data_IF_379797668938
#
_entry.id   IF_379797668938
#
_cell.length_a   1.000
_cell.length_b   1.000
_cell.length_c   1.000
_cell.angle_alpha   90.00
_cell.angle_beta   90.00
_cell.angle_gamma   90.00
#
_symmetry.space_group_name_H-M   'P 1'
#
loop_
_entity.id
_entity.type
_entity.pdbx_description
1 polymer ?
#
# COMPACT_ATOMS: atom_id res chain seq x y z
N UNK A 1 -13.02 -7.96 6.49
CA UNK A 1 -13.90 -6.31 6.42
C UNK A 1 -14.96 -6.61 5.39
N UNK A 2 -15.87 -6.07 5.41
CA UNK A 2 -16.77 -6.34 4.10
C UNK A 2 -17.69 -5.30 4.25
N UNK A 3 -17.27 -4.22 4.79
CA UNK A 3 -18.25 -2.68 4.42
C UNK A 3 -17.13 -1.90 3.62
N UNK A 4 -17.31 -1.24 2.78
CA UNK A 4 -17.32 0.27 2.50
C UNK A 4 -16.98 1.29 3.45
N UNK A 5 -17.26 0.89 4.74
CA UNK A 5 -17.01 1.96 5.57
C UNK A 5 -16.11 2.44 5.61
N UNK A 6 -15.86 4.20 5.95
CA UNK A 6 -14.87 4.99 6.14
C UNK A 6 -14.41 4.95 7.32
N UNK A 7 -14.73 4.31 8.43
CA UNK A 7 -13.85 3.48 9.86
C UNK A 7 -12.82 2.80 9.38
N UNK A 8 -13.03 2.18 8.64
CA UNK A 8 -12.09 0.65 7.98
C UNK A 8 -10.77 1.01 7.17
N UNK A 9 -10.85 2.13 6.89
CA UNK A 9 -9.85 2.81 5.95
C UNK A 9 -9.20 3.93 6.99
N UNK A 10 -9.68 4.48 7.79
CA UNK A 10 -8.99 5.34 8.58
C UNK A 10 -8.24 4.52 9.92
N UNK A 11 -8.81 2.97 10.52
CA UNK A 11 -8.17 2.71 11.54
C UNK A 11 -6.83 2.11 10.53
N UNK A 12 -6.87 1.86 9.46
CA UNK A 12 -5.56 1.21 8.14
C UNK A 12 -4.72 2.21 8.14
N UNK A 13 -5.02 3.55 7.81
CA UNK A 13 -4.25 4.84 8.08
C UNK A 13 -3.61 5.28 9.87
N UNK A 14 -4.07 4.67 10.86
CA UNK A 14 -3.96 4.77 12.07
C UNK A 14 -3.19 3.70 12.71
N UNK A 15 -3.19 2.87 11.99
CA UNK A 15 -2.30 1.63 12.33
C UNK A 15 -0.72 1.56 11.71
N UNK A 16 -1.01 2.10 10.59
CA UNK A 16 0.39 2.28 9.51
C UNK A 16 1.07 3.32 10.86
N UNK A 17 0.43 4.55 11.08
CA UNK A 17 1.31 5.58 11.94
C UNK A 17 1.72 5.06 13.35
N UNK A 18 0.65 4.45 13.91
CA UNK A 18 1.26 3.54 15.44
C UNK A 18 2.28 2.79 14.64
N UNK A 19 2.56 1.89 13.68
CA UNK A 19 3.75 0.80 13.41
C UNK A 19 4.97 1.60 13.04
N UNK A 20 4.89 2.68 12.63
CA UNK A 20 5.89 3.65 11.86
C UNK A 20 6.50 4.48 12.71
N UNK A 21 5.49 5.59 13.25
CA UNK A 21 5.38 6.76 14.07
C UNK A 21 4.79 7.75 13.38
N UNK A 22 4.94 8.71 13.75
CA UNK A 22 4.00 10.07 13.05
C UNK A 22 4.95 10.86 12.58
N UNK A 23 6.68 10.50 12.99
CA UNK A 23 7.19 11.48 11.76
C UNK A 23 7.90 10.79 10.41
N UNK A 24 8.15 9.19 10.65
CA UNK A 24 8.22 8.75 9.61
C UNK A 24 6.70 8.60 8.80
N UNK A 25 5.48 8.59 9.24
CA UNK A 25 4.18 8.63 8.77
C UNK A 25 4.47 9.84 7.60
N UNK A 26 4.60 10.97 8.20
CA UNK A 26 4.30 12.64 7.69
C UNK A 26 5.50 12.16 6.39
N UNK A 27 6.69 11.47 6.92
CA UNK A 27 7.87 11.65 5.35
C UNK A 27 7.39 10.63 4.59
N UNK A 28 6.62 9.55 4.62
CA UNK A 28 6.20 8.82 3.78
C UNK A 28 4.76 8.87 3.40
N UNK A 29 4.13 9.67 3.92
CA UNK A 29 2.65 10.09 3.55
C UNK A 29 2.49 11.52 3.51
N UNK A 30 3.20 11.97 3.20
CA UNK A 30 2.72 13.88 3.27
C UNK A 30 1.14 14.39 2.31
N UNK A 31 1.25 13.49 1.16
CA UNK A 31 -0.24 13.29 0.50
C UNK A 31 -0.80 12.15 0.60
N UNK A 32 -2.03 12.27 0.49
CA UNK A 32 -2.80 10.85 0.30
C UNK A 32 -3.70 11.49 -0.99
N UNK A 33 -3.53 10.55 -1.85
CA UNK A 33 -4.47 10.84 -3.17
C UNK A 33 -5.80 9.98 -3.18
N UNK A 34 -6.99 10.08 -3.40
CA UNK A 34 -8.11 9.75 -3.78
C UNK A 34 -9.43 9.56 -4.34
N UNK A 35 -10.19 8.74 -4.62
CA UNK A 35 -11.28 9.15 -5.60
C UNK A 35 -12.62 9.69 -4.50
N UNK A 36 -13.24 10.06 -4.96
CA UNK A 36 -14.28 10.46 -4.27
C UNK A 36 -15.58 9.70 -3.62
N UNK A 37 -14.92 8.46 -2.96
CA UNK A 37 -15.47 7.22 -2.85
C UNK A 37 -15.96 8.30 -0.85
N UNK A 38 -17.04 7.00 -0.65
CA UNK A 38 -17.23 7.36 0.38
C UNK A 38 -17.24 6.77 1.45
N UNK A 39 -15.90 5.44 1.15
CA UNK A 39 -14.85 6.00 2.14
C UNK A 39 -14.00 6.27 2.70
N UNK A 40 -13.46 7.92 2.18
CA UNK A 40 -12.83 8.87 1.84
C UNK A 40 -13.55 10.09 2.10
N UNK A 41 -14.81 10.08 2.37
CA UNK A 41 -15.95 11.40 2.62
C UNK A 41 -15.34 12.52 3.85
N UNK A 42 -14.27 12.03 4.67
CA UNK A 42 -14.06 13.14 5.54
C UNK A 42 -12.64 12.84 5.90
N UNK A 43 -11.94 14.27 5.16
CA UNK A 43 -10.81 14.36 5.23
C UNK A 43 -10.13 14.76 6.44
N UNK A 44 -10.66 15.23 7.52
CA UNK A 44 -10.28 15.68 8.77
C UNK A 44 -9.70 13.86 9.45
N UNK A 45 -10.84 12.89 9.46
CA UNK A 45 -10.19 11.98 9.95
C UNK A 45 -9.01 10.90 9.43
N UNK A 46 -8.50 11.75 7.73
CA UNK A 46 -7.15 11.12 7.28
C UNK A 46 -6.19 12.24 7.75
N UNK A 47 -6.54 13.66 7.84
CA UNK A 47 -5.44 14.46 8.02
C UNK A 47 -4.76 14.52 9.52
N UNK A 48 -5.89 13.91 10.57
CA UNK A 48 -5.09 14.27 11.62
C UNK A 48 -4.65 13.02 12.01
N UNK A 49 -3.55 12.90 12.97
CA UNK A 49 -3.20 11.38 13.26
C UNK A 49 -4.02 11.06 14.98
N UNK A 50 -3.30 10.15 15.41
CA UNK A 50 -3.87 9.46 16.82
C UNK A 50 -4.12 10.82 17.75
N UNK A 51 -2.83 11.04 17.98
CA UNK A 51 -2.16 12.92 19.10
C UNK A 51 -3.30 13.84 18.07
N UNK A 52 -4.19 13.90 17.70
CA UNK A 52 -4.73 15.21 16.77
C UNK A 52 -3.78 15.94 16.13
N UNK A 53 -2.19 15.87 16.08
CA UNK A 53 -1.49 16.58 14.97
C UNK A 53 -1.84 15.89 13.59
N UNK A 54 -1.31 17.14 12.91
CA UNK A 54 -1.58 16.98 11.24
C UNK A 54 -0.62 16.37 10.67
N UNK A 55 -1.24 14.59 10.24
CA UNK A 55 -0.40 14.08 9.65
C UNK A 55 -0.05 13.69 8.51
N UNK A 56 -0.77 14.14 7.57
CA UNK A 56 -0.89 14.33 5.96
C UNK A 56 -2.25 15.32 5.33
N UNK A 57 -2.21 15.39 3.90
CA UNK A 57 -3.35 15.71 3.04
C UNK A 57 -3.67 15.37 2.28
N UNK A 58 -5.06 15.28 2.65
CA UNK A 58 -5.97 14.23 1.38
C UNK A 58 -6.00 15.15 0.39
N UNK A 59 -6.08 14.65 -0.83
CA UNK A 59 -6.49 15.13 -2.22
C UNK A 59 -7.35 13.91 -3.11
N UNK A 60 -8.17 14.84 -4.14
CA UNK A 60 -9.44 13.75 -4.57
C UNK A 60 -9.16 13.84 -5.96
N UNK A 61 -9.44 12.95 -6.78
CA UNK A 61 -9.35 12.98 -8.32
C UNK A 61 -10.22 13.96 -8.39
N UNK A 62 -10.06 14.34 -9.96
CA UNK A 62 -11.44 14.90 -10.48
C UNK A 62 -12.26 14.05 -11.17
N UNK A 63 -13.85 14.52 -10.75
CA UNK A 63 -14.84 13.64 -11.63
C UNK A 63 -14.33 12.86 -12.96
N UNK A 64 -14.24 11.73 -13.08
CA UNK A 64 -14.27 10.77 -14.29
C UNK A 64 -12.77 10.86 -14.57
N UNK A 65 -11.99 11.28 -13.73
CA UNK A 65 -10.52 11.10 -14.08
C UNK A 65 -9.80 10.56 -13.55
N UNK A 66 -10.32 8.85 -13.67
CA UNK A 66 -9.30 7.79 -13.24
C UNK A 66 -7.99 7.75 -13.56
N UNK A 67 -7.58 7.84 -13.88
CA UNK A 67 -6.36 7.96 -15.32
C UNK A 67 -5.08 8.78 -14.03
N UNK A 68 -5.48 10.15 -13.48
CA UNK A 68 -4.89 10.48 -12.00
C UNK A 68 -4.09 9.74 -11.38
N UNK A 69 -4.43 8.43 -11.51
CA UNK A 69 -4.17 7.14 -10.26
C UNK A 69 -3.80 5.66 -11.30
N UNK A 70 -3.71 6.24 -12.90
CA UNK A 70 -3.21 4.94 -13.05
C UNK A 70 -2.04 4.07 -12.70
N UNK A 71 -1.17 4.53 -12.35
CA UNK A 71 -0.13 3.58 -11.31
C UNK A 71 -0.64 2.26 -10.24
N UNK A 72 -1.88 2.68 -10.20
CA UNK A 72 -2.25 1.84 -9.21
C UNK A 72 -3.03 0.70 -10.08
N UNK A 73 -3.29 0.75 -11.51
CA UNK A 73 -3.52 -0.54 -12.01
C UNK A 73 -2.53 -1.23 -12.31
N UNK A 74 -1.39 -0.82 -12.66
CA UNK A 74 -0.19 -1.94 -12.96
C UNK A 74 0.06 -2.62 -11.24
N UNK A 75 -0.30 -1.96 -9.94
CA UNK A 75 0.14 -2.43 -8.83
C UNK A 75 -0.91 -3.65 -8.28
N UNK A 76 -2.12 -3.24 -9.30
CA UNK A 76 -3.14 -4.14 -9.39
C UNK A 76 -3.18 -5.52 -10.26
N UNK A 77 -2.23 -4.80 -11.23
CA UNK A 77 -1.92 -6.35 -11.81
C UNK A 77 -1.08 -6.91 -11.60
N UNK A 78 -0.04 -6.77 -10.64
CA UNK A 78 0.63 -7.62 -9.69
C UNK A 78 -0.11 -8.56 -9.01
N UNK A 79 -1.08 -7.96 -8.25
CA UNK A 79 -1.72 -8.65 -7.21
C UNK A 79 -2.21 -9.84 -8.16
N UNK A 80 -3.31 -9.55 -9.14
CA UNK A 80 -3.65 -10.64 -9.80
C UNK A 80 -2.92 -11.82 -10.51
N UNK A 81 -1.75 -11.48 -10.70
CA UNK A 81 -1.18 -12.69 -11.27
C UNK A 81 -0.96 -13.60 -10.00
N UNK A 82 -1.35 -13.47 -8.68
CA UNK A 82 -1.42 -14.22 -7.34
C UNK A 82 -2.38 -14.60 -7.18
N UNK A 83 -3.21 -13.58 -7.19
CA UNK A 83 -4.61 -13.78 -7.23
C UNK A 83 -5.76 -13.66 -7.94
N UNK A 84 -5.66 -14.17 -9.40
CA UNK A 84 -6.46 -13.93 -10.50
C UNK A 84 -7.99 -13.82 -9.74
N UNK A 85 -8.42 -13.18 -11.24
CA UNK A 85 -10.01 -13.31 -10.92
C UNK A 85 -11.03 -14.03 -10.45
N UNK A 86 -11.89 -13.68 -9.73
CA UNK A 86 -12.65 -15.24 -8.85
C UNK A 86 -12.34 -15.41 -8.22
N UNK A 87 -10.92 -15.31 -7.82
CA UNK A 87 -10.29 -16.10 -6.11
C UNK A 87 -10.98 -15.02 -4.83
N UNK A 88 -11.58 -15.76 -4.39
CA UNK A 88 -12.31 -15.42 -3.14
C UNK A 88 -10.83 -14.51 -1.99
N UNK A 89 -11.37 -13.75 -1.50
CA UNK A 89 -9.93 -13.05 -0.14
C UNK A 89 -10.64 -13.19 0.99
N UNK A 90 -11.58 -13.77 1.40
CA UNK A 90 -11.55 -14.51 2.39
C UNK A 90 -10.77 -14.96 3.28
N UNK A 91 -10.02 -16.08 2.68
CA UNK A 91 -8.87 -16.29 3.22
C UNK A 91 -7.37 -15.75 3.05
N UNK A 92 -7.54 -14.29 2.72
CA UNK A 92 -6.42 -13.76 2.94
C UNK A 92 -6.34 -13.38 4.50
N UNK A 93 -4.69 -13.69 4.89
CA UNK A 93 -4.33 -13.34 6.09
C UNK A 93 -3.74 -12.01 6.00
N UNK A 94 -3.05 -11.64 6.94
CA UNK A 94 -2.26 -10.63 7.18
C UNK A 94 -0.89 -11.15 6.45
N UNK A 95 -0.14 -12.11 7.09
CA UNK A 95 0.87 -13.23 6.77
C UNK A 95 0.90 -13.01 5.16
N UNK A 96 -0.35 -13.37 4.41
CA UNK A 96 -0.71 -14.26 2.91
C UNK A 96 -0.51 -12.57 2.03
N UNK A 97 -0.83 -11.73 2.66
CA UNK A 97 -1.00 -10.62 2.08
C UNK A 97 0.61 -9.94 2.21
N UNK A 98 1.07 -9.84 3.12
CA UNK A 98 2.48 -9.36 3.46
C UNK A 98 3.64 -10.69 2.32
N UNK A 99 3.75 -11.37 2.57
CA UNK A 99 4.22 -12.42 1.79
C UNK A 99 4.40 -11.86 -0.06
N UNK A 100 2.92 -11.95 -0.31
CA UNK A 100 2.23 -11.55 -1.70
C UNK A 100 3.23 -10.50 -1.99
N UNK A 101 3.14 -9.29 -0.89
CA UNK A 101 3.29 -7.81 -1.15
C UNK A 101 5.04 -8.26 -1.18
N UNK A 102 6.26 -8.65 -0.76
CA UNK A 102 7.09 -8.62 -0.53
C UNK A 102 7.57 -9.27 -1.73
N UNK A 103 7.14 -10.22 -2.43
CA UNK A 103 7.51 -10.66 -4.18
C UNK A 103 6.69 -9.50 -4.88
N UNK A 104 6.50 -8.59 -4.69
CA UNK A 104 5.48 -7.64 -5.45
C UNK A 104 6.72 -6.82 -5.52
N UNK A 105 7.28 -6.28 -4.97
CA UNK A 105 8.58 -5.18 -4.31
C UNK A 105 9.37 -5.53 -4.45
N UNK A 106 9.82 -6.67 -4.83
CA UNK A 106 10.97 -7.37 -5.21
C UNK A 106 10.94 -7.63 -6.61
N UNK A 107 9.83 -7.49 -7.00
CA UNK A 107 10.21 -7.81 -8.79
C UNK A 107 10.51 -6.31 -9.59
N UNK A 108 11.69 -6.65 -10.44
CA UNK A 108 12.12 -5.84 -11.66
C UNK A 108 11.15 -5.03 -12.20
N UNK A 109 11.16 -3.82 -12.02
CA UNK A 109 10.26 -2.78 -13.16
C UNK A 109 11.03 -1.93 -14.16
N UNK A 110 10.72 -2.13 -15.05
CA UNK A 110 11.20 -1.55 -16.36
C UNK A 110 11.33 -0.01 -16.38
N UNK A 111 9.87 0.41 -15.66
CA UNK A 111 10.18 2.10 -15.20
C UNK A 111 11.09 2.35 -14.02
N UNK A 112 11.52 1.92 -13.66
CA UNK A 112 12.66 1.70 -12.59
C UNK A 112 14.30 1.31 -13.22
N UNK A 113 14.16 1.55 -14.35
CA UNK A 113 15.28 0.99 -15.33
C UNK A 113 15.80 -0.27 -15.00
N UNK A 114 14.84 -1.22 -14.46
CA UNK A 114 15.28 -2.87 -13.87
C UNK A 114 15.58 -2.67 -12.37
N UNK A 115 15.38 -1.45 -11.49
CA UNK A 115 15.04 -1.85 -10.33
C UNK A 115 14.25 -2.32 -9.90
N UNK A 116 14.10 -2.52 -8.62
CA UNK A 116 13.10 -3.17 -7.44
C UNK A 116 12.55 -2.22 -6.69
N UNK A 117 10.79 -2.18 -6.53
CA UNK A 117 10.43 -0.65 -5.85
C UNK A 117 10.79 -0.90 -4.73
N UNK A 118 11.57 -2.07 -3.74
CA UNK A 118 12.10 -2.05 -1.96
C UNK A 118 13.70 -1.40 -2.59
N UNK A 119 14.61 -1.63 -3.38
CA UNK A 119 15.39 -1.06 -3.82
C UNK A 119 15.82 0.65 -3.88
N UNK A 120 13.91 0.81 -4.49
CA UNK A 120 13.98 2.29 -4.75
C UNK A 120 13.70 2.77 -3.35
N UNK A 121 12.80 2.21 -2.45
CA UNK A 121 12.23 2.53 -1.25
C UNK A 121 13.60 2.64 0.38
N UNK A 122 13.88 1.80 0.10
CA UNK A 122 15.48 1.39 1.19
C UNK A 122 16.96 2.58 0.78
N UNK A 123 16.57 3.12 -0.66
CA UNK A 123 17.31 4.32 -1.50
C UNK A 123 16.86 5.95 -0.87
N UNK A 124 15.48 5.97 -0.26
CA UNK A 124 14.67 7.48 -0.12
C UNK A 124 13.87 7.34 0.73
N UNK A 125 13.93 6.34 1.70
CA UNK A 125 13.26 6.47 2.87
C UNK A 125 14.03 5.23 3.98
N UNK A 126 13.74 5.60 5.90
CA UNK A 126 14.92 5.07 6.81
C UNK A 126 14.03 3.45 6.66
N UNK A 127 15.12 2.64 6.64
CA UNK A 127 14.95 1.43 6.99
C UNK A 127 14.55 1.41 8.04
N UNK A 128 14.07 1.69 9.16
CA UNK A 128 13.57 0.86 10.13
C UNK A 128 11.89 1.34 9.81
N UNK A 129 11.67 2.38 9.19
CA UNK A 129 10.19 2.64 9.14
C UNK A 129 9.60 1.29 7.61
N UNK A 130 10.79 0.85 7.07
CA UNK A 130 10.29 -0.54 5.94
C UNK A 130 10.22 -1.86 6.61
N UNK A 131 11.54 -1.53 7.76
CA UNK A 131 11.26 -3.51 8.85
C UNK A 131 10.08 -3.18 9.02
N UNK A 132 9.46 -2.08 10.03
CA UNK A 132 8.45 -1.99 10.70
C UNK A 132 7.17 -2.19 10.15
N UNK A 133 7.20 -2.25 8.53
CA UNK A 133 5.84 -2.51 7.57
C UNK A 133 6.18 -3.55 6.83
N UNK A 134 7.56 -4.37 7.50
CA UNK A 134 7.54 -5.88 7.18
C UNK A 134 8.05 -6.04 5.73
N UNK A 135 8.52 -5.08 5.50
CA UNK A 135 9.19 -5.04 3.88
C UNK A 135 10.49 -5.90 4.10
N UNK A 136 10.65 -6.89 3.17
CA UNK A 136 12.09 -7.83 3.23
C UNK A 136 12.39 -7.76 2.21
N UNK A 137 13.93 -8.21 1.54
CA UNK A 137 14.58 -8.19 0.73
C UNK A 137 14.36 -10.11 0.41
N UNK A 138 13.91 -9.99 -0.85
CA UNK A 138 14.10 -11.63 -1.32
C UNK A 138 15.01 -11.74 -2.98
N UNK A 139 15.28 -12.75 -3.14
CA UNK A 139 16.95 -13.06 -4.22
C UNK A 139 15.66 -12.93 -5.47
N UNK A 140 16.55 -12.54 -6.54
CA UNK A 140 15.53 -12.54 -7.50
C UNK A 140 15.43 -13.68 -8.32
N UNK A 141 15.78 -14.78 -7.57
CA UNK A 141 15.72 -16.15 -8.07
C UNK A 141 14.90 -17.32 -6.94
N UNK A 142 14.26 -16.45 -5.66
CA UNK A 142 12.95 -16.63 -5.00
C UNK A 142 12.08 -15.67 -5.44
N UNK A 143 11.59 -15.03 -6.30
CA UNK A 143 10.79 -14.18 -6.82
C UNK A 143 9.66 -15.42 -7.30
N UNK A 144 8.68 -15.17 -6.70
CA UNK A 144 7.49 -16.07 -7.37
C UNK A 144 6.31 -15.19 -7.37
N UNK A 145 5.75 -15.24 -8.51
CA UNK A 145 4.40 -14.30 -8.21
C UNK A 145 2.99 -14.61 -9.80
N UNK A 146 2.67 -16.78 -8.50
CA UNK A 146 1.56 -16.88 -9.02
C UNK A 146 1.04 -17.41 -8.45
N UNK A 147 -0.50 -18.04 -8.30
CA UNK A 147 -1.20 -18.48 -7.64
C UNK A 147 -1.17 -19.71 -6.42
N UNK A 148 0.01 -20.42 -6.42
CA UNK A 148 0.49 -21.32 -6.14
C UNK A 148 2.24 -20.45 -4.58
N UNK A 149 1.74 -19.57 -4.53
CA UNK A 149 2.86 -18.51 -3.77
C UNK A 149 1.60 -18.59 -2.70
N UNK A 150 0.63 -19.09 -2.26
CA UNK A 150 -0.33 -18.83 -1.00
C UNK A 150 -1.11 -20.15 -1.13
N UNK A 151 -0.24 -20.87 -1.34
CA UNK A 151 -1.47 -22.11 -1.42
C UNK A 151 -0.05 -22.97 -0.33
#
# INVERSE_FOLDING_TARGET
IDSKEMSNTVRVIDYIEETIGIEEFKELFPVILTDNGSEFADPEKFEKGINGEKRTRLYYCEARHSEQKGELEKNHEYIRYVLPKKTSFDELTQEKVQLMINHINNTSRPKFNGETPINKALKSFDKNAMEKLGLEIILPDEIHLKPDLLK
#
